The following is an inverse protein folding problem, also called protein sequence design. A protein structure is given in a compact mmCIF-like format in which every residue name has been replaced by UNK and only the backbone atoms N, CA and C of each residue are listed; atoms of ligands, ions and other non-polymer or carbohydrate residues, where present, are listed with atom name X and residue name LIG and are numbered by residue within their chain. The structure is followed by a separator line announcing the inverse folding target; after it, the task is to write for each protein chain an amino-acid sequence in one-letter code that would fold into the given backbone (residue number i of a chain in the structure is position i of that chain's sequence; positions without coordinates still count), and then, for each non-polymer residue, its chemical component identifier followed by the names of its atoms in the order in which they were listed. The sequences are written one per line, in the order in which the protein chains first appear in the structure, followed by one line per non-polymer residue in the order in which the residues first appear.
data_IF_962669874185
#
_entry.id   IF_962669874185
#
_cell.length_a   1.000
_cell.length_b   1.000
_cell.length_c   1.000
_cell.angle_alpha   90.00
_cell.angle_beta   90.00
_cell.angle_gamma   90.00
#
_symmetry.space_group_name_H-M   'P 1'
#
loop_
_entity.id
_entity.type
_entity.pdbx_description
1 polymer ?
#
# COMPACT_ATOMS: atom_id res chain seq x y z
N UNK A 1 -24.09 67.46 0.98
CA UNK A 1 -23.09 66.76 1.99
C UNK A 1 -23.41 65.91 2.48
N UNK A 2 -22.67 64.99 2.08
CA UNK A 2 -21.79 64.27 2.17
C UNK A 2 -21.27 63.29 3.83
N UNK A 3 -21.13 62.10 3.20
CA UNK A 3 -20.65 60.77 3.50
C UNK A 3 -21.56 60.14 4.92
N UNK A 4 -22.03 58.91 5.18
CA UNK A 4 -20.57 57.97 5.01
C UNK A 4 -21.05 56.56 4.35
N UNK A 5 -20.19 55.99 3.88
CA UNK A 5 -20.06 54.53 3.52
C UNK A 5 -19.19 53.62 4.26
N UNK A 6 -20.12 52.66 5.03
CA UNK A 6 -19.14 52.19 6.33
C UNK A 6 -19.19 50.58 5.33
N UNK A 7 -17.78 50.33 4.17
CA UNK A 7 -17.30 49.12 4.37
C UNK A 7 -16.94 48.53 4.89
N UNK A 8 -17.63 47.04 5.62
CA UNK A 8 -17.38 46.16 6.22
C UNK A 8 -15.86 45.44 5.76
N UNK A 9 -14.78 45.55 5.05
CA UNK A 9 -13.98 45.16 5.00
C UNK A 9 -13.59 44.18 5.58
N UNK A 10 -13.72 42.49 5.49
CA UNK A 10 -13.85 41.30 6.45
C UNK A 10 -11.92 40.62 5.71
N UNK A 11 -11.06 41.43 6.75
CA UNK A 11 -9.56 40.75 6.60
C UNK A 11 -9.58 39.62 6.94
N UNK A 12 -9.80 38.56 6.35
CA UNK A 12 -9.10 36.84 6.32
C UNK A 12 -7.93 36.94 6.61
N UNK A 13 -7.40 37.00 7.95
CA UNK A 13 -6.44 36.93 7.97
C UNK A 13 -6.18 35.12 7.95
N UNK A 14 -4.75 34.82 7.09
CA UNK A 14 -4.70 33.56 7.12
C UNK A 14 -4.30 32.63 8.57
N UNK A 15 -5.28 32.51 9.73
CA UNK A 15 -4.22 31.72 10.56
C UNK A 15 -3.18 31.18 10.12
N UNK A 16 -1.80 31.11 10.69
CA UNK A 16 -0.72 30.04 10.47
C UNK A 16 -1.43 28.91 10.72
N UNK A 17 -1.21 27.84 9.87
CA UNK A 17 -1.36 26.50 10.11
C UNK A 17 -0.97 26.20 11.57
N UNK A 18 -1.85 25.78 12.12
CA UNK A 18 -1.42 25.25 14.21
C UNK A 18 -0.99 23.62 13.08
N UNK A 19 0.69 23.74 13.76
CA UNK A 19 1.22 22.20 13.81
C UNK A 19 0.60 21.88 14.83
N UNK A 20 0.40 20.45 14.76
CA UNK A 20 -0.09 19.11 15.40
C UNK A 20 1.28 19.32 17.02
N UNK A 21 0.55 19.58 17.95
CA UNK A 21 1.91 19.36 19.11
C UNK A 21 1.42 17.96 19.93
N UNK A 22 1.98 17.19 19.84
CA UNK A 22 2.14 15.83 20.42
C UNK A 22 2.17 15.92 21.57
N UNK A 23 2.00 17.19 22.43
CA UNK A 23 2.41 17.38 24.55
C UNK A 23 0.86 16.73 24.72
N UNK A 24 0.22 16.74 24.22
CA UNK A 24 -1.22 15.99 25.00
C UNK A 24 -1.11 14.60 25.01
N UNK A 25 -0.06 13.72 24.34
CA UNK A 25 0.07 12.38 23.89
C UNK A 25 1.02 11.98 25.10
N UNK A 26 1.42 12.53 25.64
CA UNK A 26 2.90 11.88 26.59
C UNK A 26 2.99 13.34 27.36
N UNK A 27 2.12 13.78 27.86
CA UNK A 27 1.34 14.19 29.21
C UNK A 27 1.16 14.11 30.46
N UNK A 28 2.63 13.05 31.31
CA UNK A 28 2.28 12.66 32.47
C UNK A 28 3.55 13.02 33.26
N UNK A 29 3.53 14.07 34.45
CA UNK A 29 4.27 14.66 35.06
C UNK A 29 5.52 13.43 35.53
N UNK A 30 6.64 13.29 35.64
CA UNK A 30 7.43 13.13 36.70
C UNK A 30 8.73 13.43 36.38
N UNK A 31 9.40 14.36 37.72
CA UNK A 31 10.18 14.96 38.17
C UNK A 31 11.74 14.22 37.67
N UNK A 32 12.39 14.24 36.48
CA UNK A 32 13.73 14.09 36.23
C UNK A 32 13.88 15.38 35.14
N UNK A 33 15.09 15.98 35.29
CA UNK A 33 16.09 16.91 34.58
C UNK A 33 16.54 16.06 33.93
N UNK A 34 15.93 16.37 32.47
CA UNK A 34 16.31 15.50 31.29
C UNK A 34 17.25 16.79 30.67
N UNK A 35 18.19 16.53 30.36
CA UNK A 35 19.51 16.98 29.36
C UNK A 35 18.30 17.49 28.03
N UNK A 36 18.15 18.82 27.71
CA UNK A 36 17.34 19.23 26.31
C UNK A 36 18.56 18.95 25.48
N UNK A 37 19.32 17.77 25.17
CA UNK A 37 20.62 17.16 24.01
C UNK A 37 19.58 17.11 23.09
N UNK A 38 19.30 17.79 21.74
CA UNK A 38 19.28 16.86 20.68
C UNK A 38 20.34 15.96 20.42
N UNK A 39 20.27 15.17 20.19
CA UNK A 39 21.08 14.12 19.21
C UNK A 39 21.61 14.29 18.70
N UNK A 40 22.96 14.93 18.43
CA UNK A 40 24.14 15.57 18.02
C UNK A 40 24.84 14.26 17.21
N UNK A 41 24.34 13.15 17.76
CA UNK A 41 25.35 11.81 16.81
C UNK A 41 25.46 12.16 15.35
N UNK A 42 26.82 11.89 15.09
CA UNK A 42 27.31 12.31 13.95
C UNK A 42 27.19 10.52 13.46
N UNK A 43 26.66 9.87 13.58
CA UNK A 43 26.80 8.29 13.67
C UNK A 43 28.02 7.39 14.32
N UNK A 44 28.76 7.86 14.51
CA UNK A 44 30.18 7.51 15.47
C UNK A 44 29.98 6.75 16.35
N UNK A 45 29.36 7.11 17.22
CA UNK A 45 28.96 6.57 18.65
C UNK A 45 27.86 5.18 18.57
N UNK A 46 27.65 4.74 17.25
CA UNK A 46 26.27 4.03 17.01
C UNK A 46 26.94 2.67 16.49
N UNK A 47 27.16 1.70 16.78
CA UNK A 47 28.21 0.85 16.74
C UNK A 47 27.22 -0.13 16.21
N UNK A 48 27.55 0.01 14.32
CA UNK A 48 26.60 -1.00 13.67
C UNK A 48 26.53 -2.28 13.98
N UNK A 49 25.37 -2.70 13.53
CA UNK A 49 24.66 -4.28 14.18
C UNK A 49 25.04 -4.65 12.04
N UNK A 50 25.61 -5.41 12.38
CA UNK A 50 25.41 -5.98 11.07
C UNK A 50 23.97 -7.07 10.91
N UNK A 51 23.48 -6.76 9.56
CA UNK A 51 22.55 -7.38 9.65
C UNK A 51 22.44 -9.11 9.98
N UNK A 52 21.31 -9.54 10.44
CA UNK A 52 21.67 -11.18 10.46
C UNK A 52 21.26 -11.72 8.95
N UNK A 53 22.50 -12.96 8.95
CA UNK A 53 22.43 -12.91 7.64
C UNK A 53 21.81 -14.26 7.26
N UNK A 54 21.62 -15.25 7.84
CA UNK A 54 20.92 -16.14 8.21
C UNK A 54 19.22 -16.22 8.27
N UNK A 55 18.98 -17.11 7.04
CA UNK A 55 17.48 -16.79 6.41
C UNK A 55 16.40 -17.02 7.62
N UNK A 56 17.16 -18.35 8.75
CA UNK A 56 16.38 -18.68 9.92
C UNK A 56 16.52 -17.27 10.67
N UNK A 57 16.59 -16.54 10.90
CA UNK A 57 16.60 -15.35 12.16
C UNK A 57 15.53 -14.30 11.38
N UNK A 58 15.25 -14.38 9.73
CA UNK A 58 14.23 -13.22 9.67
C UNK A 58 13.22 -14.19 8.64
N UNK A 59 12.45 -15.41 8.94
CA UNK A 59 12.00 -16.30 8.34
C UNK A 59 11.17 -17.29 9.29
N UNK A 60 10.19 -17.46 9.28
CA UNK A 60 8.89 -18.19 10.24
C UNK A 60 10.31 -20.16 9.98
N UNK A 61 10.36 -20.12 10.82
CA UNK A 61 10.95 -22.37 11.11
C UNK A 61 9.63 -22.91 10.86
N UNK A 62 10.04 -24.14 10.13
CA UNK A 62 8.89 -25.50 9.72
C UNK A 62 8.02 -25.26 11.01
N UNK A 63 8.67 -25.53 12.41
CA UNK A 63 8.25 -25.78 13.43
C UNK A 63 7.25 -24.62 13.74
N UNK A 64 7.57 -22.89 13.95
CA UNK A 64 6.81 -22.37 13.96
C UNK A 64 5.45 -21.95 13.37
N UNK A 65 5.64 -22.33 11.85
CA UNK A 65 4.42 -22.17 11.29
C UNK A 65 3.79 -23.57 11.53
N UNK A 66 3.70 -24.75 11.71
CA UNK A 66 3.09 -26.09 12.50
C UNK A 66 2.53 -25.28 13.72
N UNK A 67 2.96 -24.77 14.82
CA UNK A 67 2.78 -23.80 15.95
C UNK A 67 1.71 -22.98 15.47
N UNK A 68 1.49 -22.07 14.73
CA UNK A 68 0.70 -20.88 14.24
C UNK A 68 -0.44 -21.59 13.77
N UNK A 69 -0.41 -23.02 13.46
CA UNK A 69 -1.66 -23.94 12.96
C UNK A 69 -1.78 -24.86 13.43
N UNK A 70 -2.19 -24.37 14.64
CA UNK A 70 -2.88 -25.80 16.01
C UNK A 70 -1.91 -27.01 15.96
N UNK A 71 -0.47 -26.93 15.17
CA UNK A 71 -0.19 -28.26 15.56
C UNK A 71 -0.23 -28.81 13.72
N UNK A 72 -0.58 -28.57 13.02
CA UNK A 72 -1.05 -29.33 11.59
C UNK A 72 0.42 -28.76 10.99
N UNK A 73 1.21 -29.18 10.41
CA UNK A 73 2.18 -29.42 9.47
C UNK A 73 1.74 -29.14 7.99
N UNK A 74 2.33 -28.06 7.53
CA UNK A 74 2.45 -27.74 6.04
C UNK A 74 3.16 -28.03 5.18
N UNK A 75 3.62 -29.13 4.43
CA UNK A 75 4.26 -30.02 3.83
C UNK A 75 4.43 -29.66 2.35
N UNK A 76 3.08 -28.29 2.10
CA UNK A 76 3.36 -27.81 0.62
C UNK A 76 3.71 -26.07 0.05
N UNK A 77 4.37 -26.00 1.74
CA UNK A 77 5.17 -24.31 2.14
C UNK A 77 6.47 -24.59 2.24
N UNK A 78 7.21 -23.99 1.33
CA UNK A 78 8.30 -23.43 1.92
C UNK A 78 8.61 -22.14 2.98
N UNK A 79 9.83 -22.66 3.84
CA UNK A 79 9.71 -21.54 4.96
C UNK A 79 10.33 -20.67 4.02
N UNK A 80 11.18 -20.44 3.21
CA UNK A 80 11.46 -19.54 2.44
C UNK A 80 11.94 -19.78 0.67
N UNK A 81 12.24 -18.84 -0.37
CA UNK A 81 12.31 -19.72 -1.44
C UNK A 81 13.98 -18.93 -1.92
N UNK A 82 14.65 -19.34 -2.91
CA UNK A 82 16.20 -18.67 -2.93
C UNK A 82 15.94 -18.70 -4.15
N UNK A 83 16.89 -17.81 -5.01
CA UNK A 83 16.94 -17.65 -6.09
C UNK A 83 16.37 -16.82 -6.70
N UNK A 84 15.73 -16.01 -5.86
CA UNK A 84 14.85 -14.95 -5.95
C UNK A 84 15.63 -13.79 -6.93
N UNK A 85 14.77 -13.36 -7.89
CA UNK A 85 15.47 -11.91 -8.65
C UNK A 85 14.34 -10.16 -7.89
N UNK A 86 15.17 -10.21 -7.06
CA UNK A 86 14.63 -8.90 -6.18
C UNK A 86 15.38 -7.32 -6.72
N UNK A 87 14.61 -6.63 -6.77
CA UNK A 87 15.01 -5.35 -7.50
C UNK A 87 14.01 -4.09 -6.06
N UNK A 88 15.31 -3.66 -5.47
CA UNK A 88 14.59 -2.87 -4.79
C UNK A 88 14.34 -1.10 -5.74
N UNK A 89 13.28 -0.56 -4.82
CA UNK A 89 13.27 0.92 -5.74
C UNK A 89 13.49 1.36 -4.47
N UNK A 90 14.00 3.20 -4.82
CA UNK A 90 14.61 3.76 -3.77
C UNK A 90 13.81 5.50 -3.68
N UNK A 91 13.41 5.16 -5.07
CA UNK A 91 12.36 6.40 -5.40
C UNK A 91 11.06 5.58 -5.83
N UNK A 92 9.88 6.54 -5.62
CA UNK A 92 8.56 6.20 -5.89
C UNK A 92 8.03 6.13 -7.04
N UNK A 93 8.53 7.24 -7.98
CA UNK A 93 8.06 6.93 -9.38
C UNK A 93 8.64 5.63 -10.23
N UNK A 94 10.09 5.16 -9.89
CA UNK A 94 10.55 3.87 -10.04
C UNK A 94 9.33 2.38 -10.19
N UNK A 95 9.43 2.97 -8.70
CA UNK A 95 8.44 1.45 -8.24
C UNK A 95 6.62 1.81 -8.94
N UNK A 96 6.41 3.10 -8.97
CA UNK A 96 4.85 3.32 -9.93
C UNK A 96 4.96 2.89 -11.21
N UNK A 97 6.14 3.27 -12.00
CA UNK A 97 6.47 2.99 -13.40
C UNK A 97 6.90 1.18 -13.16
N UNK A 98 6.97 0.46 -12.78
CA UNK A 98 7.08 -0.65 -12.56
C UNK A 98 5.92 -1.65 -12.41
N UNK A 99 5.01 -1.23 -11.41
CA UNK A 99 3.39 -1.18 -11.63
C UNK A 99 3.23 -1.13 -12.37
N UNK A 100 2.80 -0.11 -13.22
CA UNK A 100 2.39 -0.07 -14.13
C UNK A 100 2.87 -0.34 -15.48
N UNK A 101 3.96 -0.81 -15.73
CA UNK A 101 4.60 -2.36 -16.69
C UNK A 101 4.01 -2.93 -16.31
N UNK A 102 4.39 -4.04 -15.27
CA UNK A 102 3.96 -4.85 -15.36
C UNK A 102 2.27 -5.29 -14.77
N UNK A 103 1.69 -4.39 -15.04
CA UNK A 103 0.04 -4.71 -14.80
C UNK A 103 -0.22 -4.32 -16.55
N UNK A 104 0.42 -3.74 -17.13
CA UNK A 104 0.35 -3.36 -18.91
C UNK A 104 0.71 -4.68 -19.84
N UNK A 105 1.49 -5.51 -18.85
CA UNK A 105 1.67 -6.52 -18.62
C UNK A 105 1.23 -8.12 -19.14
N UNK A 106 -0.04 -7.85 -18.13
CA UNK A 106 -0.74 -8.73 -18.00
C UNK A 106 -1.65 -9.40 -19.13
N UNK A 107 -1.87 -10.63 -19.02
CA UNK A 107 -2.30 -11.75 -20.37
C UNK A 107 -3.84 -12.14 -20.16
N UNK A 108 -4.19 -12.89 -20.70
CA UNK A 108 -5.97 -13.46 -20.24
C UNK A 108 -5.27 -14.78 -19.62
N UNK A 109 -6.29 -14.88 -18.41
CA UNK A 109 -6.31 -15.73 -17.14
C UNK A 109 -5.07 -15.29 -15.96
N UNK A 110 -4.17 -13.95 -15.96
CA UNK A 110 -3.42 -14.08 -15.37
C UNK A 110 -4.12 -13.61 -13.72
N UNK A 111 -3.79 -13.24 -12.88
CA UNK A 111 -4.26 -12.95 -11.33
C UNK A 111 -3.94 -11.67 -10.59
N UNK A 112 -4.11 -10.43 -10.28
CA UNK A 112 -3.86 -9.44 -9.53
C UNK A 112 -4.16 -9.47 -8.54
N UNK A 113 -3.66 -9.83 -7.61
CA UNK A 113 -4.09 -9.93 -6.32
C UNK A 113 -3.20 -8.81 -5.42
N UNK A 114 -3.88 -7.57 -5.17
CA UNK A 114 -3.90 -6.52 -4.24
C UNK A 114 -4.23 -6.42 -2.96
N UNK A 115 -3.53 -6.00 -1.80
CA UNK A 115 -3.60 -6.00 -0.51
C UNK A 115 -3.12 -4.45 -0.46
N UNK A 116 -4.42 -3.73 0.23
CA UNK A 116 -3.91 -1.96 0.54
C UNK A 116 -4.63 -1.93 1.60
N UNK A 117 -3.75 -0.40 2.41
CA UNK A 117 -4.57 0.38 3.82
C UNK A 117 -5.46 1.50 3.01
N UNK A 118 -5.22 1.93 1.78
CA UNK A 118 -6.26 3.08 1.25
C UNK A 118 -6.12 2.87 0.05
N UNK A 119 -6.85 3.00 -1.08
CA UNK A 119 -7.31 3.05 -2.73
C UNK A 119 -7.66 4.32 -2.80
N UNK A 120 -6.78 4.81 -3.51
CA UNK A 120 -7.36 6.21 -4.43
C UNK A 120 -7.13 6.36 -6.11
N UNK A 121 -8.24 6.93 -6.71
CA UNK A 121 -7.86 7.26 -8.10
C UNK A 121 -6.76 8.00 -8.75
N UNK A 122 -5.81 7.72 -8.57
CA UNK A 122 -4.56 8.36 -8.66
C UNK A 122 -4.29 8.39 -10.45
N UNK A 123 -3.42 9.03 -10.84
CA UNK A 123 -2.63 8.23 -11.90
C UNK A 123 -1.03 7.73 -11.28
N UNK A 124 -0.73 6.53 -12.17
CA UNK A 124 0.65 5.59 -11.50
C UNK A 124 1.66 6.75 -11.80
N UNK A 125 1.65 7.79 -13.10
CA UNK A 125 2.67 7.76 -13.55
C UNK A 125 2.16 9.71 -13.98
N UNK A 126 2.12 10.78 -12.86
CA UNK A 126 1.53 12.12 -12.75
C UNK A 126 2.61 12.73 -13.89
N UNK A 127 4.05 12.66 -13.76
CA UNK A 127 4.69 13.29 -14.77
C UNK A 127 4.35 13.40 -16.25
N UNK A 128 3.82 12.22 -16.45
CA UNK A 128 3.70 12.30 -17.85
C UNK A 128 2.40 11.61 -18.52
N UNK A 129 1.19 11.47 -17.48
CA UNK A 129 0.03 11.53 -17.81
C UNK A 129 -0.89 11.82 -16.56
N UNK A 130 -0.54 13.32 -16.02
CA UNK A 130 -1.10 14.03 -14.92
C UNK A 130 -2.77 13.79 -14.39
N UNK A 131 -3.19 13.76 -15.92
CA UNK A 131 -5.17 13.58 -15.42
C UNK A 131 -5.04 12.00 -15.40
N UNK A 132 -4.52 11.01 -15.31
CA UNK A 132 -4.65 9.70 -15.70
C UNK A 132 -5.26 9.18 -16.33
N UNK A 133 -5.35 9.38 -17.46
CA UNK A 133 -6.30 9.30 -18.80
C UNK A 133 -5.92 7.69 -19.32
N UNK A 134 -4.92 7.43 -19.23
CA UNK A 134 -3.95 5.98 -19.08
C UNK A 134 -3.99 5.89 -18.22
N UNK A 135 -3.08 6.19 -17.29
CA UNK A 135 -1.78 5.75 -16.31
C UNK A 135 -2.92 5.68 -14.69
N UNK A 136 -4.33 6.18 -14.96
CA UNK A 136 -5.18 6.17 -13.77
C UNK A 136 -5.38 4.68 -13.50
N UNK A 137 -5.66 4.63 -11.88
CA UNK A 137 -5.45 3.56 -11.21
C UNK A 137 -6.99 2.34 -11.78
N UNK A 138 -7.87 3.27 -12.18
CA UNK A 138 -9.17 2.74 -12.72
C UNK A 138 -9.43 2.14 -14.13
N UNK A 139 -8.46 2.98 -14.76
CA UNK A 139 -8.17 3.09 -16.15
C UNK A 139 -6.97 1.30 -16.51
N UNK A 140 -5.80 1.82 -15.60
CA UNK A 140 -5.05 0.57 -15.67
C UNK A 140 -5.49 -0.89 -15.30
N UNK A 141 -6.59 -0.92 -13.91
CA UNK A 141 -7.26 -2.39 -13.96
C UNK A 141 -8.21 -2.49 -15.12
N UNK A 142 -8.83 -1.51 -15.49
CA UNK A 142 -9.98 -1.95 -16.23
C UNK A 142 -9.05 -2.33 -17.98
N UNK A 143 -7.39 -1.63 -18.00
CA UNK A 143 -6.53 -2.61 -18.82
C UNK A 143 -6.25 -4.23 -18.84
N UNK A 144 -6.78 -4.61 -17.33
CA UNK A 144 -5.88 -5.56 -16.97
C UNK A 144 -7.22 -6.60 -17.31
N UNK A 145 -8.59 -6.03 -17.00
CA UNK A 145 -9.67 -6.86 -17.18
C UNK A 145 -9.68 -7.14 -18.21
N UNK A 146 -9.87 -6.06 -19.00
CA UNK A 146 -10.20 -5.95 -20.94
C UNK A 146 -9.17 -6.87 -21.72
N UNK A 147 -7.80 -7.31 -20.97
CA UNK A 147 -7.26 -8.09 -21.40
C UNK A 147 -7.51 -9.91 -21.26
N UNK A 148 -8.42 -9.77 -20.11
CA UNK A 148 -8.67 -11.27 -19.43
C UNK A 148 -8.13 -11.80 -18.61
N UNK A 149 -7.46 -10.58 -17.93
CA UNK A 149 -7.07 -10.92 -16.28
C UNK A 149 -8.14 -10.58 -15.24
N UNK A 150 -8.24 -11.27 -14.18
CA UNK A 150 -8.64 -10.58 -13.09
C UNK A 150 -7.73 -9.97 -11.94
N UNK A 151 -8.52 -8.92 -11.26
CA UNK A 151 -8.31 -8.28 -10.23
C UNK A 151 -8.65 -8.32 -8.82
N UNK A 152 -8.40 -8.86 -7.84
CA UNK A 152 -9.05 -9.00 -6.70
C UNK A 152 -7.99 -8.03 -5.66
N UNK A 153 -8.72 -7.29 -4.91
CA UNK A 153 -8.25 -5.80 -3.93
C UNK A 153 -8.98 -6.07 -2.46
N UNK A 154 -8.21 -6.50 -1.64
CA UNK A 154 -8.50 -6.68 -0.42
C UNK A 154 -8.05 -5.29 0.24
N UNK A 155 -9.27 -4.23 0.34
CA UNK A 155 -8.44 -3.11 1.00
C UNK A 155 -8.75 -2.90 2.43
N UNK A 156 -8.16 -2.01 3.45
CA UNK A 156 -8.80 -1.86 4.69
C UNK A 156 -9.79 -0.85 4.67
N UNK A 157 -11.11 -1.26 5.51
CA UNK A 157 -12.24 -0.21 5.54
C UNK A 157 -11.81 1.31 5.92
N UNK A 158 -10.68 1.56 6.74
CA UNK A 158 -10.24 2.73 6.88
C UNK A 158 -11.46 4.15 7.49
N UNK A 159 -12.51 3.71 8.19
CA UNK A 159 -13.43 3.59 8.95
C UNK A 159 -12.85 5.10 9.77
N UNK A 160 -12.06 5.28 10.29
CA UNK A 160 -11.84 5.97 11.42
C UNK A 160 -10.91 7.66 10.96
N UNK A 161 -10.61 7.72 9.99
CA UNK A 161 -9.29 8.63 9.52
C UNK A 161 -10.22 9.91 8.62
N UNK A 162 -11.04 10.05 8.10
CA UNK A 162 -12.00 10.63 6.86
C UNK A 162 -11.14 10.09 5.50
N UNK A 163 -10.31 8.95 4.98
CA UNK A 163 -10.16 8.20 3.75
C UNK A 163 -10.98 7.77 3.21
N UNK A 164 -12.51 7.29 4.18
CA UNK A 164 -13.43 6.28 3.47
C UNK A 164 -14.25 6.84 2.61
N UNK A 165 -13.72 8.35 2.06
CA UNK A 165 -14.25 8.76 0.56
C UNK A 165 -13.70 8.30 0.04
N UNK A 166 -12.41 7.86 0.01
CA UNK A 166 -11.84 8.08 -1.67
C UNK A 166 -11.92 5.98 -1.74
N UNK A 167 -11.65 5.17 -0.71
CA UNK A 167 -12.01 4.00 -0.54
C UNK A 167 -13.27 3.40 -1.32
N UNK A 168 -14.02 4.00 -0.86
CA UNK A 168 -15.87 4.43 -1.41
C UNK A 168 -15.72 4.45 -3.01
N UNK A 169 -15.19 5.66 -3.09
CA UNK A 169 -14.58 6.29 -4.73
C UNK A 169 -14.48 5.40 -5.41
N UNK A 170 -13.00 4.29 -4.75
CA UNK A 170 -12.18 3.49 -5.53
C UNK A 170 -12.73 2.39 -6.29
N UNK A 171 -13.51 1.91 -4.56
CA UNK A 171 -14.27 0.61 -4.65
C UNK A 171 -15.38 0.44 -5.77
N UNK A 172 -16.25 1.31 -5.95
CA UNK A 172 -17.73 1.70 -6.84
C UNK A 172 -16.96 1.76 -8.16
N UNK A 173 -16.00 2.98 -8.50
CA UNK A 173 -14.98 2.97 -9.73
C UNK A 173 -14.55 1.50 -10.28
N UNK A 174 -13.66 0.62 -9.72
CA UNK A 174 -13.22 -0.61 -9.99
C UNK A 174 -14.02 -1.69 -10.13
N UNK A 175 -15.39 -1.68 -9.39
CA UNK A 175 -16.38 -2.49 -9.17
C UNK A 175 -17.76 -2.32 -10.37
N UNK A 176 -17.62 -1.24 -10.87
CA UNK A 176 -18.10 -0.90 -11.83
C UNK A 176 -17.63 -1.08 -13.28
N UNK A 177 -16.35 -1.60 -13.15
CA UNK A 177 -15.71 -2.45 -14.59
C UNK A 177 -16.31 -3.44 -15.30
N UNK A 178 -16.76 -3.42 -16.33
CA UNK A 178 -17.61 -4.71 -16.99
C UNK A 178 -16.98 -5.47 -17.16
N UNK A 179 -17.00 -7.14 -17.20
CA UNK A 179 -16.37 -8.02 -17.43
C UNK A 179 -15.79 -8.33 -18.87
N UNK A 180 -14.57 -8.52 -18.62
CA UNK A 180 -14.24 -9.20 -19.86
C UNK A 180 -15.03 -10.30 -20.84
N UNK A 181 -14.90 -9.83 -21.96
CA UNK A 181 -15.64 -10.47 -22.89
C UNK A 181 -15.02 -11.10 -23.42
N UNK A 182 -13.76 -11.83 -23.01
CA UNK A 182 -12.73 -13.24 -23.37
C UNK A 182 -13.45 -14.14 -22.87
N UNK A 183 -13.37 -13.85 -21.36
CA UNK A 183 -13.30 -14.95 -20.34
C UNK A 183 -14.14 -14.82 -19.03
N UNK A 184 -14.99 -13.53 -18.78
CA UNK A 184 -15.54 -13.33 -18.20
C UNK A 184 -14.81 -12.53 -16.73
N UNK A 185 -13.48 -12.86 -16.75
CA UNK A 185 -12.40 -11.88 -16.04
C UNK A 185 -13.31 -10.67 -15.75
N UNK A 186 -13.14 -10.13 -13.95
CA UNK A 186 -13.55 -8.92 -12.83
C UNK A 186 -12.43 -8.94 -12.39
N UNK A 187 -12.80 -7.05 -12.17
CA UNK A 187 -12.34 -6.57 -10.99
C UNK A 187 -13.31 -6.63 -10.10
N UNK A 188 -12.53 -6.86 -8.92
CA UNK A 188 -13.35 -7.14 -7.35
C UNK A 188 -12.35 -6.46 -6.26
N UNK A 189 -12.72 -5.35 -5.78
CA UNK A 189 -12.51 -4.82 -4.22
C UNK A 189 -13.44 -4.88 -3.26
N UNK A 190 -12.94 -5.29 -2.35
CA UNK A 190 -14.08 -5.24 -1.13
C UNK A 190 -13.25 -4.65 0.17
N UNK A 191 -14.19 -4.37 0.89
CA UNK A 191 -13.21 -3.98 2.52
C UNK A 191 -12.78 -5.09 3.77
N UNK A 192 -11.85 -4.86 4.05
CA UNK A 192 -11.35 -5.92 4.85
C UNK A 192 -11.39 -5.02 6.25
N UNK A 193 -12.45 -5.31 7.67
CA UNK A 193 -12.30 -5.01 8.41
C UNK A 193 -12.30 -5.52 10.08
N UNK A 194 -11.24 -6.58 9.67
CA UNK A 194 -11.56 -7.70 11.06
C UNK A 194 -10.78 -7.81 11.89
N UNK A 195 -10.22 -6.96 12.44
CA UNK A 195 -9.17 -6.21 13.05
C UNK A 195 -10.26 -5.86 14.28
N UNK A 196 -10.22 -5.84 15.75
CA UNK A 196 -11.12 -5.81 16.82
C UNK A 196 -11.28 -4.94 17.19
N UNK A 197 -10.25 -3.65 17.09
CA UNK A 197 -9.54 -2.58 17.88
C UNK A 197 -9.92 -1.28 16.57
N UNK A 198 -10.25 -0.26 17.60
CA UNK A 198 -10.50 0.69 16.65
C UNK A 198 -9.61 1.60 16.00
N UNK A 199 -8.23 1.27 16.36
CA UNK A 199 -7.07 1.96 15.29
C UNK A 199 -5.82 0.91 14.97
N UNK A 200 -6.34 -0.41 15.18
CA UNK A 200 -5.81 -1.74 14.63
C UNK A 200 -6.22 -1.83 13.40
N UNK A 201 -4.66 -1.80 12.27
CA UNK A 201 -5.20 -1.58 11.00
C UNK A 201 -4.64 -2.74 10.28
N UNK A 202 -5.02 -2.83 8.88
CA UNK A 202 -4.49 -4.20 7.93
C UNK A 202 -3.84 -2.91 6.97
N UNK A 203 -2.17 -2.90 7.47
CA UNK A 203 -1.24 -2.09 6.90
C UNK A 203 -0.73 -3.29 5.98
N UNK A 204 -0.59 -3.70 5.24
CA UNK A 204 0.05 -4.49 4.04
C UNK A 204 -0.30 -3.65 2.70
N UNK A 205 0.92 -3.87 1.98
CA UNK A 205 0.56 -2.84 0.65
C UNK A 205 1.45 -3.76 -0.14
N UNK A 206 1.08 -4.51 -0.82
CA UNK A 206 1.74 -5.94 -1.83
C UNK A 206 0.85 -5.89 -2.75
N UNK A 207 1.36 -6.42 -3.67
CA UNK A 207 0.65 -6.75 -5.59
C UNK A 207 1.16 -7.76 -5.75
N UNK A 208 0.38 -9.05 -6.02
CA UNK A 208 0.99 -10.01 -6.47
C UNK A 208 0.11 -10.33 -8.13
N UNK A 209 0.83 -10.80 -9.17
CA UNK A 209 0.62 -11.23 -10.58
C UNK A 209 0.71 -12.43 -10.81
N UNK A 210 -0.13 -13.25 -10.42
CA UNK A 210 0.55 -14.55 -10.79
C UNK A 210 -0.28 -14.82 -12.08
N UNK A 211 0.81 -15.61 -12.84
CA UNK A 211 0.57 -15.96 -14.83
C UNK A 211 -0.69 -16.68 -14.51
N UNK A 212 -1.48 -17.49 -15.38
CA UNK A 212 -2.18 -18.16 -15.80
C UNK A 212 -1.45 -19.56 -16.09
N UNK A 213 -0.31 -20.00 -16.32
CA UNK A 213 0.01 -21.00 -16.57
C UNK A 213 1.88 -21.07 -16.27
N UNK A 214 2.72 -21.73 -15.85
CA UNK A 214 3.95 -21.76 -15.69
C UNK A 214 4.70 -22.59 -17.53
N UNK A 215 5.81 -21.93 -17.85
CA UNK A 215 6.47 -22.65 -18.57
C UNK A 215 7.16 -23.67 -18.67
N UNK A 216 7.32 -23.86 -17.04
CA UNK A 216 8.61 -24.74 -16.35
C UNK A 216 8.01 -25.15 -14.73
N UNK A 217 7.67 -26.51 -14.77
CA UNK A 217 7.50 -26.80 -13.20
C UNK A 217 8.38 -26.16 -12.02
N UNK A 218 9.48 -25.65 -12.27
CA UNK A 218 10.00 -24.99 -11.59
C UNK A 218 9.75 -23.57 -11.39
N UNK A 219 9.15 -22.90 -12.97
CA UNK A 219 9.25 -21.74 -13.48
C UNK A 219 7.75 -21.17 -12.07
N UNK A 220 8.08 -20.02 -11.58
CA UNK A 220 6.59 -19.42 -10.45
C UNK A 220 6.76 -18.09 -11.37
N UNK A 221 6.00 -18.23 -11.98
CA UNK A 221 5.73 -16.91 -13.23
C UNK A 221 4.92 -15.77 -11.89
N UNK A 222 5.23 -15.26 -10.86
CA UNK A 222 4.76 -14.56 -9.79
C UNK A 222 6.01 -13.02 -9.44
N UNK A 223 4.99 -12.22 -10.31
CA UNK A 223 5.73 -11.10 -9.87
C UNK A 223 4.69 -10.31 -8.80
N UNK A 224 6.07 -9.93 -8.00
CA UNK A 224 5.11 -9.11 -6.51
C UNK A 224 6.37 -7.80 -5.98
N UNK A 225 5.12 -7.26 -5.66
CA UNK A 225 5.47 -6.32 -5.36
C UNK A 225 5.27 -5.48 -3.50
N UNK A 226 6.10 -4.70 -3.21
CA UNK A 226 5.92 -4.38 -1.70
C UNK A 226 6.16 -2.83 -1.47
N UNK A 227 5.66 -2.16 -0.91
CA UNK A 227 6.07 -0.78 -0.27
C UNK A 227 5.92 -0.89 1.15
N UNK A 228 6.85 -0.51 1.24
CA UNK A 228 6.82 -0.14 3.43
C UNK A 228 6.72 0.49 3.63
#
# INVERSE_FOLDING_TARGET
MRLATSTLALALALAPSNAFSFSSLFGGDDKTQASNGADLSDGTDIKPRQPLLDAEDWFLTKKEITASRGGIPRTDLSVYTTGNKVTSYTVANEFYDAVFEDLSATKEGDRVLLAAWLMALVPLKPDVDPSGAKTGVKEVIAGVVKRGGSVNILNWANIAVGYTPYNIKARDAINSIPPSPINGAKAILIFDDRLPKALSTHHQKNMVIAANSSTDPDDQPVATHYIS
#
